data_IF_310184787056
#
_entry.id   IF_310184787056
#
_cell.length_a   1.000
_cell.length_b   1.000
_cell.length_c   1.000
_cell.angle_alpha   90.00
_cell.angle_beta   90.00
_cell.angle_gamma   90.00
#
_symmetry.space_group_name_H-M   'P 1'
#
loop_
_entity.id
_entity.type
_entity.pdbx_description
1 polymer ?
#
# COMPACT_ATOMS: atom_id res chain seq x y z
N UNK A 1 14.36 2.75 11.79
CA UNK A 1 13.71 2.43 10.65
C UNK A 1 12.61 4.09 10.14
N UNK A 2 13.29 5.07 9.27
CA UNK A 2 12.84 6.20 8.88
C UNK A 2 11.84 6.29 8.05
N UNK A 3 10.87 6.97 8.71
CA UNK A 3 9.47 7.63 7.95
C UNK A 3 9.35 7.40 6.86
N UNK A 4 8.56 7.02 5.84
CA UNK A 4 8.74 7.19 4.62
C UNK A 4 7.43 8.83 4.12
N UNK A 5 7.93 9.61 3.61
CA UNK A 5 6.99 10.99 3.33
C UNK A 5 6.79 10.96 1.48
N UNK A 6 6.68 9.72 1.28
CA UNK A 6 5.92 10.04 -0.82
C UNK A 6 6.16 8.51 -0.83
N UNK A 7 5.03 8.01 -1.92
CA UNK A 7 4.77 6.93 -2.09
C UNK A 7 5.73 5.83 -2.96
N UNK A 8 6.40 7.00 -4.22
CA UNK A 8 7.74 6.50 -4.93
C UNK A 8 9.07 6.01 -3.99
N UNK A 9 9.15 6.26 -2.52
CA UNK A 9 10.09 6.14 -1.36
C UNK A 9 9.77 4.31 -1.14
N UNK A 10 8.59 4.03 -0.73
CA UNK A 10 7.68 2.56 -0.79
C UNK A 10 8.14 1.99 -1.73
N UNK A 11 8.26 2.08 -3.37
CA UNK A 11 8.65 1.26 -4.33
C UNK A 11 10.62 1.20 -4.25
N UNK A 12 10.94 1.89 -3.22
CA UNK A 12 12.47 1.02 -3.23
C UNK A 12 12.37 0.01 -2.47
N UNK A 13 11.44 -0.33 -1.40
CA UNK A 13 11.63 -1.25 -0.53
C UNK A 13 11.44 -2.84 -1.24
N UNK A 14 11.66 -3.22 -2.07
CA UNK A 14 11.41 -4.98 -2.65
C UNK A 14 10.97 -5.48 -1.34
N UNK A 15 10.56 -5.28 -0.65
CA UNK A 15 9.71 -6.70 0.16
C UNK A 15 8.18 -6.36 0.64
N UNK A 16 7.86 -4.89 0.19
CA UNK A 16 6.86 -4.46 0.40
C UNK A 16 5.66 -4.86 -0.84
N UNK A 17 6.40 -5.10 -2.09
CA UNK A 17 5.71 -5.37 -3.23
C UNK A 17 4.89 -4.42 -3.60
N UNK A 18 5.02 -2.96 -3.74
CA UNK A 18 4.17 -2.23 -4.02
C UNK A 18 3.15 -2.22 -5.17
N UNK A 19 2.10 -2.46 -5.31
CA UNK A 19 0.77 -1.96 -6.60
C UNK A 19 0.24 -1.14 -6.33
N UNK A 20 0.38 -0.11 -8.15
CA UNK A 20 -0.59 0.84 -8.03
C UNK A 20 -2.15 0.01 -8.55
N UNK A 21 -3.18 0.21 -8.18
CA UNK A 21 -4.48 -0.82 -8.81
C UNK A 21 -5.25 -0.01 -9.60
N UNK A 22 -4.74 0.38 -10.76
CA UNK A 22 -4.85 0.74 -12.14
C UNK A 22 -6.96 0.76 -12.22
N UNK A 23 -6.89 -0.85 -12.37
CA UNK A 23 -8.56 -1.41 -12.44
C UNK A 23 -9.44 -0.79 -11.63
N UNK A 24 -9.13 -0.12 -9.75
CA UNK A 24 -10.12 0.88 -8.85
C UNK A 24 -10.16 2.03 -9.24
N UNK A 25 -11.66 2.70 -9.66
CA UNK A 25 -11.66 3.63 -10.52
C UNK A 25 -11.48 4.75 -9.18
N UNK A 26 -10.92 4.64 -7.69
CA UNK A 26 -10.43 5.44 -7.21
C UNK A 26 -8.74 5.63 -7.06
N UNK A 27 -7.96 4.42 -7.42
CA UNK A 27 -7.01 4.67 -7.49
C UNK A 27 -6.44 3.88 -6.25
N UNK A 28 -6.49 2.47 -5.96
CA UNK A 28 -6.32 2.32 -4.66
C UNK A 28 -4.32 2.09 -4.57
N UNK A 29 -3.83 2.44 -3.81
CA UNK A 29 -2.38 1.34 -3.55
C UNK A 29 -2.25 0.11 -2.53
N UNK A 30 -1.22 -0.45 -2.98
CA UNK A 30 -1.23 -2.11 -2.14
C UNK A 30 0.12 -2.25 -1.89
N UNK A 31 0.64 -2.55 -0.50
CA UNK A 31 1.37 -3.45 -0.30
C UNK A 31 1.51 -4.41 0.92
N UNK A 32 2.67 -4.99 0.77
CA UNK A 32 2.47 -6.59 1.28
C UNK A 32 3.16 -6.17 2.75
N UNK A 33 2.29 -6.95 3.95
CA UNK A 33 3.63 -7.03 4.80
C UNK A 33 3.18 -8.81 5.61
N UNK A 34 4.64 -8.92 6.59
CA UNK A 34 4.70 -10.31 6.72
C UNK A 34 4.85 -11.57 5.99
N UNK A 35 4.61 -11.39 4.84
CA UNK A 35 4.27 -12.19 3.65
C UNK A 35 3.01 -12.97 3.65
N UNK A 36 2.16 -12.58 4.70
CA UNK A 36 0.91 -13.29 4.84
C UNK A 36 -0.33 -12.25 4.05
N UNK A 37 -0.13 -11.18 4.52
CA UNK A 37 -1.16 -9.88 4.42
C UNK A 37 -0.53 -8.99 3.08
N UNK A 38 -1.47 -8.46 2.48
CA UNK A 38 -2.02 -7.32 2.03
C UNK A 38 -2.84 -6.04 2.77
N UNK A 39 -2.24 -4.96 2.72
CA UNK A 39 -2.78 -3.82 2.81
C UNK A 39 -3.20 -2.59 1.25
N UNK A 40 -4.35 -2.60 1.75
CA UNK A 40 -5.22 -1.86 0.85
C UNK A 40 -4.75 -0.53 1.25
N UNK A 41 -5.01 0.74 0.58
CA UNK A 41 -4.90 1.85 1.18
C UNK A 41 -5.25 2.94 0.20
N UNK A 42 -5.93 4.14 0.14
CA UNK A 42 -5.42 5.29 -0.37
C UNK A 42 -4.36 6.60 -0.02
N UNK A 43 -3.86 7.49 -0.72
CA UNK A 43 -3.21 8.66 -0.54
C UNK A 43 -3.71 9.56 -0.26
N UNK A 44 -4.04 10.52 0.30
CA UNK A 44 -5.07 11.50 0.47
C UNK A 44 -3.94 12.52 0.64
N UNK A 45 -4.27 13.59 -0.64
CA UNK A 45 -3.52 14.63 -1.66
C UNK A 45 -3.64 15.50 -0.22
N UNK A 46 -2.93 15.83 0.27
CA UNK A 46 -3.30 17.32 1.19
C UNK A 46 -1.63 17.47 1.91
N UNK A 47 -1.43 18.74 2.17
CA UNK A 47 -0.44 19.44 2.39
C UNK A 47 0.18 19.12 4.14
N UNK A 48 -0.63 18.57 4.84
CA UNK A 48 -0.28 17.21 6.34
C UNK A 48 1.27 16.43 5.78
N UNK A 49 2.14 17.04 7.10
CA UNK A 49 2.91 16.01 7.48
C UNK A 49 3.07 15.70 8.88
N UNK A 50 3.25 14.66 9.17
CA UNK A 50 3.10 13.50 7.79
C UNK A 50 1.90 12.86 6.88
N UNK A 51 2.30 12.85 5.74
CA UNK A 51 0.97 12.45 4.96
C UNK A 51 0.33 11.38 5.30
N UNK A 52 -1.28 11.27 5.26
CA UNK A 52 -2.21 10.68 5.49
C UNK A 52 -2.68 9.68 4.49
N UNK A 53 -3.01 8.66 4.75
CA UNK A 53 -3.33 7.46 4.39
C UNK A 53 -5.22 7.05 4.77
N UNK A 54 -5.70 6.40 3.96
CA UNK A 54 -7.05 5.78 4.34
C UNK A 54 -6.47 4.12 4.27
N UNK A 55 -6.61 3.72 5.48
CA UNK A 55 -7.06 2.25 4.89
C UNK A 55 -7.83 1.24 4.74
N UNK A 56 -8.51 0.61 3.74
CA UNK A 56 -9.55 0.47 3.38
C UNK A 56 -9.64 -1.05 3.71
N UNK A 57 -8.77 -1.94 3.68
CA UNK A 57 -8.71 -3.40 4.23
C UNK A 57 -7.28 -4.06 4.23
N UNK A 58 -7.14 -5.13 5.13
CA UNK A 58 -5.79 -5.75 5.52
C UNK A 58 -6.67 -7.01 4.71
N UNK A 59 -5.79 -7.57 3.72
CA UNK A 59 -6.65 -8.96 3.15
C UNK A 59 -5.23 -10.11 3.36
N UNK A 60 -5.77 -11.24 3.84
CA UNK A 60 -4.75 -12.40 3.64
C UNK A 60 -4.56 -12.77 2.28
N UNK A 61 -3.21 -13.05 2.11
CA UNK A 61 -2.47 -13.54 0.91
C UNK A 61 -2.85 -15.12 1.09
N UNK A 62 -4.14 -15.70 1.26
CA UNK A 62 -4.33 -17.02 0.59
C UNK A 62 -3.83 -17.04 -0.74
N UNK A 63 -2.99 -18.79 -0.32
CA UNK A 63 -2.38 -18.78 -2.02
C UNK A 63 -4.22 -19.87 -2.40
N UNK A 64 -4.74 -19.40 -2.90
CA UNK A 64 -5.65 -19.94 -3.63
C UNK A 64 -5.74 -20.27 -5.06
N UNK A 65 -4.48 -20.67 -5.19
CA UNK A 65 -4.29 -21.63 -6.67
C UNK A 65 -4.13 -22.77 -6.23
N UNK A 66 -5.10 -23.88 -6.21
CA UNK A 66 -4.84 -25.27 -6.49
C UNK A 66 -5.11 -25.15 -8.81
#
# INVERSE_FOLDING_TARGET
>A
MRAVTTVEQLMQFGGLHYKKLTDDPDGMSAVRINKQYRIHFMEIENDEDPPRVVLFRIEEITNHYE
#
